data_IF_593873539027
#
_entry.id   IF_593873539027
#
_cell.length_a   1.000
_cell.length_b   1.000
_cell.length_c   1.000
_cell.angle_alpha   90.00
_cell.angle_beta   90.00
_cell.angle_gamma   90.00
#
_symmetry.space_group_name_H-M   'P 1'
#
loop_
_entity.id
_entity.type
_entity.pdbx_description
1 polymer ?
#
# COMPACT_ATOMS: atom_id res chain seq x y z
N UNK A 1 -14.96 -13.31 8.29
CA UNK A 1 -14.43 -12.34 7.93
C UNK A 1 -13.62 -11.49 6.66
N UNK A 2 -13.73 -10.48 6.37
CA UNK A 2 -12.70 -9.48 5.15
C UNK A 2 -11.09 -10.38 4.98
N UNK A 3 -11.14 -10.69 3.90
CA UNK A 3 -9.44 -10.82 3.61
C UNK A 3 -8.81 -9.55 2.79
N UNK A 4 -7.48 -9.27 2.97
CA UNK A 4 -6.71 -8.66 2.28
C UNK A 4 -6.49 -8.87 1.27
N UNK A 5 -6.70 -8.52 -0.25
CA UNK A 5 -6.02 -8.80 -0.88
C UNK A 5 -4.65 -8.60 -1.17
N UNK A 6 -3.83 -9.04 -1.93
CA UNK A 6 -1.86 -8.93 -2.01
C UNK A 6 -2.06 -7.44 -1.94
N UNK A 7 -1.27 -6.83 -1.77
CA UNK A 7 -0.57 -5.25 -1.89
C UNK A 7 -0.53 -5.33 -3.38
N UNK A 8 -0.88 -4.21 -3.88
CA UNK A 8 -0.76 -3.25 -4.86
C UNK A 8 1.20 -3.15 -5.22
N UNK A 9 1.98 -3.36 -6.14
CA UNK A 9 2.79 -2.45 -6.83
C UNK A 9 3.06 -1.24 -6.15
N UNK A 10 4.45 -1.31 -5.47
CA UNK A 10 4.69 0.15 -5.35
C UNK A 10 4.33 1.29 -6.03
N UNK A 11 3.76 2.28 -5.71
CA UNK A 11 3.91 3.62 -6.51
C UNK A 11 5.42 4.36 -6.83
N UNK A 12 5.41 4.52 -7.82
CA UNK A 12 7.29 5.51 -7.97
C UNK A 12 7.07 6.15 -7.00
N UNK A 13 8.94 6.65 -6.80
CA UNK A 13 8.75 7.43 -5.62
C UNK A 13 8.59 9.25 -6.25
N UNK A 14 8.32 9.73 -5.16
CA UNK A 14 7.60 11.13 -5.04
C UNK A 14 8.81 11.70 -5.58
N UNK A 15 10.14 11.87 -5.48
CA UNK A 15 10.96 12.20 -6.22
C UNK A 15 12.17 11.12 -6.82
N UNK A 16 12.70 11.94 -7.71
CA UNK A 16 13.41 11.33 -8.93
C UNK A 16 14.81 11.51 -8.59
N UNK A 17 15.24 11.74 -7.62
CA UNK A 17 16.75 12.20 -7.14
C UNK A 17 16.20 12.13 -5.31
N UNK A 18 17.57 12.00 -5.06
CA UNK A 18 17.47 12.20 -2.96
C UNK A 18 16.64 11.16 -2.67
N UNK A 19 16.48 11.03 -1.29
CA UNK A 19 15.24 10.56 -0.41
C UNK A 19 13.74 10.62 -0.77
N UNK A 20 13.12 10.19 -1.05
CA UNK A 20 11.52 10.40 -1.13
C UNK A 20 10.64 9.13 -0.40
N UNK A 21 9.42 9.31 -0.98
CA UNK A 21 8.32 8.21 -0.46
C UNK A 21 7.76 7.28 -1.59
N UNK A 22 7.49 5.85 -1.19
CA UNK A 22 6.48 4.88 -1.97
C UNK A 22 5.48 5.05 -1.52
N UNK A 23 4.31 4.76 -2.28
CA UNK A 23 2.92 3.84 -1.30
C UNK A 23 2.54 2.71 -2.11
N UNK A 24 1.65 2.28 -1.49
CA UNK A 24 0.86 0.88 -1.66
C UNK A 24 -0.05 0.82 -0.99
N UNK A 25 -1.50 -0.13 -1.91
CA UNK A 25 -2.21 -0.12 -1.00
C UNK A 25 -2.62 -1.45 -1.72
N UNK A 26 -3.87 -1.96 -1.03
CA UNK A 26 -4.23 -2.81 -0.36
C UNK A 26 -6.04 -2.61 -0.58
N UNK A 27 -6.19 -4.09 -1.14
CA UNK A 27 -7.91 -4.27 -0.60
C UNK A 27 -8.45 -5.38 -0.06
N UNK A 28 -9.65 -4.79 1.01
CA UNK A 28 -10.40 -6.12 1.23
C UNK A 28 -11.45 -6.90 0.87
N UNK A 29 -11.19 -7.38 -0.38
CA UNK A 29 -12.09 -8.03 -1.21
C UNK A 29 -11.46 -9.36 -1.17
N UNK A 30 -10.33 -10.17 -0.59
CA UNK A 30 -10.26 -11.59 -0.90
C UNK A 30 -10.19 -12.29 0.59
N UNK A 31 -11.18 -13.08 1.12
CA UNK A 31 -12.32 -12.39 0.45
C UNK A 31 -13.19 -11.58 0.62
N UNK A 32 -14.09 -11.16 -0.16
CA UNK A 32 -15.10 -9.91 0.58
C UNK A 32 -16.19 -9.89 1.86
N UNK A 33 -15.82 -8.64 2.89
CA UNK A 33 -16.90 -9.09 3.69
C UNK A 33 -17.71 -9.47 3.26
N UNK A 34 -18.84 -9.96 4.05
CA UNK A 34 -20.25 -10.48 3.69
C UNK A 34 -20.89 -10.55 4.92
N UNK A 35 -22.37 -10.57 5.25
CA UNK A 35 -22.85 -10.51 6.05
C UNK A 35 -22.84 -10.30 7.25
N UNK A 36 -22.49 -9.28 7.95
CA UNK A 36 -22.01 -8.28 9.03
C UNK A 36 -20.84 -8.93 9.57
N UNK A 37 -20.05 -9.19 7.96
CA UNK A 37 -18.90 -9.64 8.61
C UNK A 37 -17.73 -8.28 8.58
N UNK A 38 -16.65 -8.94 9.62
CA UNK A 38 -15.98 -8.06 10.16
C UNK A 38 -15.09 -7.15 8.64
N UNK A 39 -14.98 -6.24 9.25
CA UNK A 39 -14.03 -5.38 7.80
C UNK A 39 -12.56 -5.53 8.25
N UNK A 40 -11.90 -5.77 6.90
CA UNK A 40 -9.95 -6.04 7.48
C UNK A 40 -9.36 -5.54 8.36
N UNK A 41 -8.70 -5.94 9.13
CA UNK A 41 -7.84 -4.99 10.10
C UNK A 41 -6.77 -4.53 9.95
N UNK A 42 -6.29 -3.52 9.75
CA UNK A 42 -5.65 -2.94 9.78
C UNK A 42 -4.99 -2.11 8.38
N UNK A 43 -4.43 -1.43 8.13
CA UNK A 43 -4.23 -0.05 7.10
C UNK A 43 -4.64 -0.57 5.68
N UNK A 44 -5.24 -0.33 4.81
CA UNK A 44 -5.33 -0.06 3.33
C UNK A 44 -4.53 0.14 2.99
N UNK A 45 -3.27 1.44 3.15
CA UNK A 45 -2.38 2.00 2.56
C UNK A 45 -1.28 1.63 3.55
N UNK A 46 -0.19 1.53 2.74
CA UNK A 46 1.45 1.64 3.48
C UNK A 46 2.01 2.89 2.63
N UNK A 47 3.18 3.63 3.18
CA UNK A 47 4.18 4.48 3.06
C UNK A 47 5.65 4.17 3.59
N UNK A 48 6.45 3.95 2.54
CA UNK A 48 8.34 3.78 2.66
C UNK A 48 8.69 4.57 2.13
N UNK A 49 9.92 4.54 2.59
CA UNK A 49 11.01 4.93 1.48
C UNK A 49 11.65 4.97 0.76
N UNK A 50 11.70 5.80 -0.45
CA UNK A 50 12.70 5.29 -1.33
C UNK A 50 13.80 6.39 -1.53
N UNK A 51 15.05 5.63 -1.79
CA UNK A 51 16.12 6.58 -2.37
C UNK A 51 16.53 6.04 -3.50
N UNK A 52 16.49 7.02 -4.87
CA UNK A 52 16.49 6.93 -6.02
C UNK A 52 18.00 6.73 -6.05
N UNK A 53 18.30 8.24 -6.12
CA UNK A 53 19.61 8.42 -6.60
C UNK A 53 20.35 10.05 -5.97
N UNK A 54 21.55 10.11 -6.02
CA UNK A 54 21.96 11.57 -5.20
C UNK A 54 21.62 12.20 -6.57
N UNK A 55 20.92 13.64 -5.86
CA UNK A 55 20.37 15.14 -6.52
C UNK A 55 21.71 15.49 -7.00
N UNK A 56 21.62 16.27 -8.46
CA UNK A 56 23.17 16.68 -8.76
C UNK A 56 23.20 17.97 -8.13
#
# INVERSE_FOLDING_TARGET
DGGWSTWTLWSSCSKTCGPGIKERNRLCNNPNPAYNGSTCHGNDNEISKCNVTFCP
#
